data_IF_725360521083
#
_entry.id   IF_725360521083
#
_cell.length_a   1.000
_cell.length_b   1.000
_cell.length_c   1.000
_cell.angle_alpha   90.00
_cell.angle_beta   90.00
_cell.angle_gamma   90.00
#
_symmetry.space_group_name_H-M   'P 1'
#
loop_
_entity.id
_entity.type
_entity.pdbx_description
1 polymer ?
#
# COMPACT_ATOMS: atom_id res chain seq x y z
N UNK A 1 2.45 -13.42 7.52
CA UNK A 1 2.89 -11.86 7.30
C UNK A 1 1.68 -10.93 8.17
N UNK A 2 2.16 -10.21 9.19
CA UNK A 2 1.30 -9.19 9.97
C UNK A 2 0.95 -7.95 9.45
N UNK A 3 2.49 -7.74 7.94
CA UNK A 3 1.97 -6.24 7.71
C UNK A 3 1.39 -6.36 6.05
N UNK A 4 1.21 -7.18 5.59
CA UNK A 4 0.49 -7.42 4.74
C UNK A 4 -1.08 -7.53 4.60
N UNK A 5 -1.20 -8.71 5.96
CA UNK A 5 -3.17 -8.84 6.12
C UNK A 5 -3.04 -6.91 6.89
N UNK A 6 -3.11 -6.63 7.47
CA UNK A 6 -3.15 -5.00 7.42
C UNK A 6 -3.45 -4.22 6.43
N UNK A 7 -2.54 -4.37 5.55
CA UNK A 7 -3.08 -3.42 4.36
C UNK A 7 -4.01 -3.72 3.98
N UNK A 8 -4.23 -5.44 3.32
CA UNK A 8 -5.58 -5.86 2.92
C UNK A 8 -6.93 -5.61 3.87
N UNK A 9 -6.49 -5.76 4.83
CA UNK A 9 -7.97 -5.66 5.59
C UNK A 9 -8.41 -3.85 5.83
N UNK A 10 -7.25 -3.16 5.74
CA UNK A 10 -7.41 -1.55 5.63
C UNK A 10 -8.04 -1.71 3.82
N UNK A 11 -8.30 -2.51 3.06
CA UNK A 11 -8.42 -2.04 1.69
C UNK A 11 -7.33 -1.28 0.40
N UNK A 12 -5.87 -1.34 0.83
CA UNK A 12 -4.67 -0.99 0.31
C UNK A 12 -3.96 -1.63 -0.07
N UNK A 13 -4.35 -3.00 -0.08
CA UNK A 13 -3.34 -3.77 -0.77
C UNK A 13 -4.08 -5.23 -1.63
N UNK A 14 -3.58 -5.44 -2.72
CA UNK A 14 -3.88 -6.93 -2.78
C UNK A 14 -2.38 -7.74 -2.66
N UNK A 15 -3.02 -8.89 -2.04
CA UNK A 15 -1.81 -9.65 -1.42
C UNK A 15 -1.73 -11.18 -2.74
N UNK A 16 -0.52 -11.36 -2.43
CA UNK A 16 -0.07 -12.56 -3.54
C UNK A 16 0.70 -13.30 -2.95
N UNK A 17 0.17 -14.53 -3.26
CA UNK A 17 1.53 -16.06 -2.59
C UNK A 17 2.78 -15.88 -3.52
N UNK A 18 3.70 -16.08 -2.88
CA UNK A 18 4.67 -16.09 -3.82
C UNK A 18 5.21 -17.66 -4.16
N UNK A 19 4.75 -18.27 -3.50
CA UNK A 19 4.72 -19.91 -3.85
C UNK A 19 4.13 -20.18 -4.66
N UNK A 20 4.74 -20.45 -5.52
CA UNK A 20 3.54 -21.07 -6.53
C UNK A 20 3.40 -20.17 -7.59
N UNK A 21 3.16 -18.99 -7.80
CA UNK A 21 2.69 -17.87 -8.08
C UNK A 21 3.50 -18.07 -10.10
N UNK A 22 1.66 -17.89 -10.34
CA UNK A 22 1.87 -17.75 -12.13
C UNK A 22 1.70 -16.74 -12.47
N UNK A 23 2.11 -16.44 -13.60
CA UNK A 23 1.83 -15.08 -14.46
C UNK A 23 0.31 -14.40 -14.81
N UNK A 24 -0.44 -15.76 -14.58
CA UNK A 24 -2.38 -14.84 -14.54
C UNK A 24 -2.31 -14.61 -12.86
N UNK A 25 -1.67 -15.03 -11.86
CA UNK A 25 -1.92 -14.40 -10.97
C UNK A 25 -1.50 -13.39 -10.48
N UNK A 26 -0.29 -12.53 -11.41
CA UNK A 26 0.22 -11.52 -11.24
C UNK A 26 -0.86 -10.18 -11.98
N UNK A 27 -0.77 -11.09 -13.31
CA UNK A 27 -1.59 -9.88 -14.61
C UNK A 27 -3.07 -10.01 -13.35
N UNK A 28 -3.69 -10.59 -13.32
CA UNK A 28 -4.89 -10.60 -12.21
C UNK A 28 -4.47 -9.30 -11.10
N UNK A 29 -3.88 -9.42 -10.40
CA UNK A 29 -3.28 -8.41 -9.11
C UNK A 29 -2.96 -7.30 -9.82
N UNK A 30 -2.21 -7.18 -10.88
CA UNK A 30 -2.25 -5.73 -11.44
C UNK A 30 -3.69 -5.28 -12.10
N UNK A 31 -4.45 -5.89 -12.66
CA UNK A 31 -5.70 -5.14 -12.94
C UNK A 31 -6.48 -5.15 -12.43
N UNK A 32 -6.77 -5.86 -10.89
CA UNK A 32 -7.60 -5.55 -9.63
C UNK A 32 -7.10 -4.12 -8.72
N UNK A 33 -5.38 -4.06 -9.21
CA UNK A 33 -4.69 -3.04 -8.19
C UNK A 33 -4.86 -1.57 -9.14
N UNK A 34 -5.00 -1.44 -10.67
CA UNK A 34 -5.23 -0.37 -11.31
C UNK A 34 -6.95 -0.37 -11.31
N UNK A 35 -8.04 -0.84 -11.51
CA UNK A 35 -9.45 -0.93 -12.26
C UNK A 35 -10.03 -0.96 -10.80
N UNK A 36 -9.75 -1.01 -9.53
CA UNK A 36 -10.54 -0.99 -8.28
C UNK A 36 -10.65 0.03 -7.42
N UNK A 37 -11.83 1.21 -8.14
CA UNK A 37 -11.54 2.61 -7.42
C UNK A 37 -11.66 2.82 -5.96
N UNK A 38 -12.47 1.61 -5.22
CA UNK A 38 -11.83 1.78 -3.81
C UNK A 38 -10.54 1.87 -3.51
N UNK A 39 -9.99 0.71 -4.14
CA UNK A 39 -8.56 0.64 -3.60
C UNK A 39 -7.82 1.96 -3.77
N UNK A 40 -7.46 2.26 -5.02
CA UNK A 40 -7.11 4.02 -5.25
C UNK A 40 -7.35 5.09 -4.32
N UNK A 41 -8.66 5.01 -3.99
CA UNK A 41 -9.19 5.91 -3.06
C UNK A 41 -8.65 5.78 -1.32
N UNK A 42 -8.79 4.90 -0.98
CA UNK A 42 -8.20 4.25 0.03
C UNK A 42 -6.84 4.39 0.15
N UNK A 43 -5.81 4.27 -1.04
CA UNK A 43 -4.15 4.77 -0.93
C UNK A 43 -3.50 6.31 -0.82
N UNK A 44 -5.16 6.69 -1.61
CA UNK A 44 -4.86 7.96 -1.97
C UNK A 44 -4.84 8.73 -0.27
N UNK A 45 -5.75 8.24 0.45
CA UNK A 45 -6.23 9.15 1.28
C UNK A 45 -5.37 8.64 2.73
N UNK A 46 -5.06 7.28 2.48
CA UNK A 46 -4.14 6.73 3.41
C UNK A 46 -2.64 7.85 3.12
N UNK A 47 -2.00 7.86 2.18
CA UNK A 47 -0.70 8.65 1.46
C UNK A 47 -1.03 9.97 1.55
N UNK A 48 -2.41 11.01 1.75
CA UNK A 48 -2.85 12.43 2.88
C UNK A 48 -2.54 11.98 4.21
N UNK A 49 -2.80 11.14 4.80
CA UNK A 49 -2.73 11.36 6.27
C UNK A 49 -0.92 10.70 6.59
N UNK A 50 -0.76 10.24 5.69
CA UNK A 50 0.93 9.30 6.26
C UNK A 50 1.68 10.97 5.89
N UNK A 51 1.53 11.70 5.32
CA UNK A 51 2.26 12.94 4.90
C UNK A 51 1.64 14.14 5.99
N UNK A 52 0.63 14.15 6.52
CA UNK A 52 -0.31 14.90 7.41
C UNK A 52 0.25 14.86 8.73
N UNK A 53 1.87 15.72 9.03
CA UNK A 53 2.85 15.29 9.73
C UNK A 53 3.49 16.69 10.02
N UNK A 54 3.35 17.35 11.06
CA UNK A 54 3.94 18.64 11.88
C UNK A 54 5.50 18.97 11.29
N UNK A 55 6.41 17.96 10.61
CA UNK A 55 7.70 17.91 10.92
C UNK A 55 7.57 17.27 9.05
N UNK A 56 8.50 17.92 8.57
CA UNK A 56 8.54 17.23 6.98
C UNK A 56 9.48 15.72 7.35
N UNK A 57 9.82 15.11 6.48
CA UNK A 57 9.90 13.64 6.79
C UNK A 57 11.73 14.04 6.61
N UNK A 58 12.25 15.42 5.92
CA UNK A 58 13.69 15.71 5.81
C UNK A 58 14.36 16.14 7.41
N UNK A 59 13.21 16.86 7.72
CA UNK A 59 13.61 17.89 9.06
C UNK A 59 13.69 16.45 10.37
N UNK A 60 13.01 15.80 10.28
CA UNK A 60 12.68 15.01 11.37
C UNK A 60 14.03 13.57 10.86
N UNK A 61 14.80 13.46 9.93
CA UNK A 61 15.65 12.86 9.79
C UNK A 61 17.12 13.22 10.02
N UNK A 62 17.21 15.21 9.99
CA UNK A 62 17.65 15.65 10.25
C UNK A 62 18.02 15.76 12.11
N UNK A 63 16.61 15.99 12.60
CA UNK A 63 16.81 15.48 14.13
C UNK A 63 17.64 14.62 14.63
N UNK A 64 17.05 13.65 14.23
CA UNK A 64 17.44 12.13 14.87
C UNK A 64 18.99 11.46 14.34
N UNK A 65 19.67 12.48 13.88
CA UNK A 65 20.94 12.54 13.18
C UNK A 65 21.64 12.98 14.43
#
# INVERSE_FOLDING_TARGET
DLNINRYVSAGLAVSLEILGIQEKDISEAVNTALNTPTLQDNVKTMSRLFRDQPMSAIDTAVFWS
#
